data_IF_924997920124
#
_entry.id   IF_924997920124
#
_cell.length_a   1.000
_cell.length_b   1.000
_cell.length_c   1.000
_cell.angle_alpha   90.00
_cell.angle_beta   90.00
_cell.angle_gamma   90.00
#
_symmetry.space_group_name_H-M   'P 1'
#
loop_
_entity.id
_entity.type
_entity.pdbx_description
1 polymer ?
#
# COMPACT_ATOMS: atom_id res chain seq x y z
N UNK A 1 4.37 24.92 -1.20
CA UNK A 1 4.25 23.74 -2.15
C UNK A 1 4.43 22.60 -1.28
N UNK A 2 2.49 22.51 -0.79
CA UNK A 2 2.08 21.73 -0.06
C UNK A 2 2.39 20.38 -1.02
N UNK A 3 3.13 19.53 -0.97
CA UNK A 3 3.00 18.09 -1.50
C UNK A 3 1.94 17.38 -1.16
N UNK A 4 0.78 17.27 -2.03
CA UNK A 4 -0.07 16.50 -1.95
C UNK A 4 0.39 15.05 -1.44
N UNK A 5 0.39 14.47 -0.50
CA UNK A 5 0.71 13.14 0.39
C UNK A 5 -0.40 12.21 0.50
N UNK A 6 -1.90 13.05 -0.24
CA UNK A 6 -3.06 12.44 -0.58
C UNK A 6 -2.82 11.72 -2.17
N UNK A 7 -1.51 11.78 -2.90
CA UNK A 7 -1.18 11.25 -4.06
C UNK A 7 -0.33 10.13 -4.44
N UNK A 8 -0.25 9.76 -2.82
CA UNK A 8 0.91 8.84 -2.86
C UNK A 8 0.25 7.32 -2.53
N UNK A 9 0.21 6.40 -3.44
CA UNK A 9 -1.14 5.46 -3.22
C UNK A 9 0.10 4.40 -2.48
N UNK A 10 -0.17 3.11 -1.92
CA UNK A 10 0.80 2.37 -1.82
C UNK A 10 0.12 0.68 -2.20
N UNK A 11 1.03 0.41 -3.27
CA UNK A 11 0.17 -1.27 -3.53
C UNK A 11 0.36 -2.17 -2.47
N UNK A 12 -0.42 -2.82 -2.48
CA UNK A 12 -1.13 -4.35 -1.57
C UNK A 12 -0.71 -5.10 -2.47
N UNK A 13 -0.33 -6.57 -2.17
CA UNK A 13 0.09 -7.64 -2.84
C UNK A 13 -0.62 -8.42 -1.64
N UNK A 14 -1.28 -9.68 -2.39
CA UNK A 14 -1.50 -10.88 -1.60
C UNK A 14 0.42 -11.54 -0.99
N UNK A 15 -0.37 -12.58 -0.02
CA UNK A 15 0.91 -13.28 0.49
C UNK A 15 1.69 -14.16 -0.26
N UNK A 16 1.29 -14.43 -2.26
CA UNK A 16 2.27 -15.43 -3.05
C UNK A 16 2.81 -13.41 -3.83
N UNK A 17 2.99 -11.98 -3.17
CA UNK A 17 3.76 -11.32 -3.76
C UNK A 17 2.83 -10.92 -5.23
N UNK A 18 1.63 -11.08 -5.68
CA UNK A 18 0.60 -10.99 -6.77
C UNK A 18 -0.22 -10.00 -6.48
N UNK A 19 -0.32 -9.13 -7.05
CA UNK A 19 -1.41 -8.67 -7.38
C UNK A 19 -2.41 -8.68 -7.06
N UNK A 20 -3.55 -8.69 -6.47
CA UNK A 20 -4.67 -8.79 -5.98
C UNK A 20 -5.86 -8.46 -7.09
N UNK A 21 -5.71 -7.11 -7.54
CA UNK A 21 -6.65 -6.55 -8.83
C UNK A 21 -5.32 -6.34 -9.76
N UNK A 22 -5.62 -6.50 -11.10
CA UNK A 22 -4.93 -5.77 -11.94
C UNK A 22 -4.92 -4.43 -12.97
N UNK A 23 -7.26 -4.26 -12.98
CA UNK A 23 -7.23 -3.28 -12.50
C UNK A 23 -8.55 -2.75 -12.32
N UNK A 24 -8.60 -1.42 -11.64
CA UNK A 24 -7.97 -0.98 -10.84
C UNK A 24 -6.56 -1.68 -10.13
N UNK A 25 -5.34 -1.38 -9.76
CA UNK A 25 -4.44 -1.82 -8.65
C UNK A 25 -4.86 -1.63 -7.88
N UNK A 26 -4.72 -2.95 -7.33
CA UNK A 26 -4.86 -2.80 -5.39
C UNK A 26 -3.94 -2.13 -4.90
N UNK A 27 -4.95 -0.82 -4.99
CA UNK A 27 -4.09 0.67 -3.98
C UNK A 27 -4.50 0.57 -2.77
N UNK A 28 -4.03 1.07 -2.00
CA UNK A 28 -4.40 1.07 -0.64
C UNK A 28 -3.70 3.06 -0.60
N UNK A 29 -4.48 3.48 0.68
CA UNK A 29 -4.03 4.71 1.36
C UNK A 29 -2.59 4.52 1.92
N UNK A 30 -1.49 5.43 1.58
CA UNK A 30 -0.45 5.40 2.35
C UNK A 30 -0.76 5.63 3.73
N UNK A 31 -1.44 6.60 4.53
CA UNK A 31 -1.83 6.46 5.85
C UNK A 31 -2.30 4.78 6.66
N UNK A 32 -2.95 4.45 5.83
CA UNK A 32 -3.23 2.84 6.46
C UNK A 32 -2.09 1.80 6.26
N UNK A 33 -1.73 2.17 5.24
CA UNK A 33 -0.15 1.41 4.92
C UNK A 33 0.74 1.34 6.12
N UNK A 34 0.73 2.54 6.56
CA UNK A 34 1.64 2.87 7.51
C UNK A 34 1.64 2.40 8.82
N UNK A 35 0.13 2.37 9.32
CA UNK A 35 -0.51 1.68 10.18
C UNK A 35 -0.26 -0.06 10.24
N UNK A 36 -0.36 -0.33 8.97
CA UNK A 36 -0.29 -2.16 8.71
C UNK A 36 1.21 -2.25 9.04
N UNK A 37 2.39 -1.42 8.66
CA UNK A 37 3.50 -1.94 8.91
C UNK A 37 3.99 -1.69 10.22
N UNK A 38 3.04 -0.59 10.99
CA UNK A 38 3.41 -0.61 12.93
C UNK A 38 3.10 -1.48 13.59
N UNK A 39 1.56 -1.91 13.02
CA UNK A 39 0.43 -3.42 13.65
C UNK A 39 1.47 -4.51 12.99
N UNK A 40 2.78 -4.67 12.59
CA UNK A 40 3.13 -5.89 11.61
C UNK A 40 2.21 -6.73 11.19
N UNK A 41 1.43 -6.19 10.14
CA UNK A 41 0.22 -7.04 9.38
C UNK A 41 0.56 -7.31 8.37
N UNK A 42 1.55 -6.22 7.73
CA UNK A 42 1.61 -6.48 6.24
C UNK A 42 3.59 -6.31 5.87
N UNK A 43 4.39 -7.10 5.00
CA UNK A 43 5.27 -7.32 4.69
C UNK A 43 5.92 -6.10 3.40
N UNK A 44 6.89 -5.33 3.96
CA UNK A 44 7.47 -4.33 3.13
C UNK A 44 8.58 -5.08 2.48
N UNK A 45 8.12 -4.65 1.25
CA UNK A 45 9.14 -5.33 0.33
C UNK A 45 9.57 -3.71 -0.61
N UNK A 46 11.59 -4.19 -1.01
CA UNK A 46 11.64 -2.58 -1.50
C UNK A 46 12.44 -3.23 -3.26
#
# INVERSE_FOLDING_TARGET
MSGSLNSSPCLVLNADYQPLSYFPLSTWVWKDALKAVFLNRVNVVS
#
